data_IF_661615178425
#
_entry.id   IF_661615178425
#
_cell.length_a   1.000
_cell.length_b   1.000
_cell.length_c   1.000
_cell.angle_alpha   90.00
_cell.angle_beta   90.00
_cell.angle_gamma   90.00
#
_symmetry.space_group_name_H-M   'P 1'
#
loop_
_entity.id
_entity.type
_entity.pdbx_description
1 polymer ?
#
# COMPACT_ATOMS: atom_id res chain seq x y z
N UNK A 1 39.12 24.64 -13.47
CA UNK A 1 38.59 23.87 -11.89
C UNK A 1 37.30 23.56 -11.39
N UNK A 2 37.20 25.18 -11.29
CA UNK A 2 35.47 25.20 -10.84
C UNK A 2 34.26 24.43 -11.55
N UNK A 3 34.27 24.29 -12.36
CA UNK A 3 33.74 23.39 -13.50
C UNK A 3 33.70 21.91 -13.14
N UNK A 4 34.87 21.26 -13.18
CA UNK A 4 35.08 20.16 -13.17
C UNK A 4 34.28 20.20 -11.28
N UNK A 5 34.63 20.88 -10.61
CA UNK A 5 34.13 20.39 -9.15
C UNK A 5 32.60 20.92 -9.03
N UNK A 6 31.87 21.20 -9.84
CA UNK A 6 30.12 21.62 -10.20
C UNK A 6 29.88 20.33 -10.69
N UNK A 7 30.50 19.85 -11.92
CA UNK A 7 30.22 19.02 -12.10
C UNK A 7 30.20 17.16 -11.64
N UNK A 8 31.62 17.23 -10.86
CA UNK A 8 31.30 15.84 -9.74
C UNK A 8 30.54 15.92 -8.63
N UNK A 9 30.44 17.31 -7.77
CA UNK A 9 29.14 17.44 -6.98
C UNK A 9 27.92 17.26 -7.70
N UNK A 10 27.39 17.81 -8.61
CA UNK A 10 25.95 17.30 -9.42
C UNK A 10 25.90 15.94 -9.90
N UNK A 11 26.90 14.60 -10.29
CA UNK A 11 26.90 13.43 -10.42
C UNK A 11 26.96 12.93 -9.01
N UNK A 12 27.36 13.24 -7.93
CA UNK A 12 27.37 12.92 -6.20
C UNK A 12 25.68 12.93 -6.00
N UNK A 13 25.27 14.10 -6.22
CA UNK A 13 23.84 14.40 -5.59
C UNK A 13 23.00 13.10 -6.60
N UNK A 14 23.51 12.91 -7.76
CA UNK A 14 22.54 12.32 -8.62
C UNK A 14 22.67 10.74 -8.29
N UNK A 15 24.33 10.76 -7.88
CA UNK A 15 24.22 8.87 -7.48
C UNK A 15 23.19 9.22 -5.33
N UNK A 16 23.10 9.82 -5.20
CA UNK A 16 22.69 9.67 -3.84
C UNK A 16 20.71 10.06 -4.32
N UNK A 17 20.12 10.22 -5.44
CA UNK A 17 19.33 10.54 -5.73
C UNK A 17 18.06 9.58 -6.10
N UNK A 18 18.80 8.23 -5.84
CA UNK A 18 17.53 7.02 -6.44
C UNK A 18 17.60 6.26 -4.96
N UNK A 19 16.93 6.96 -3.73
CA UNK A 19 15.82 6.23 -3.08
C UNK A 19 14.68 5.54 -3.88
N UNK A 20 14.69 4.55 -4.41
CA UNK A 20 13.84 3.60 -4.42
C UNK A 20 12.71 4.30 -5.01
N UNK A 21 12.53 4.27 -6.76
CA UNK A 21 11.24 4.69 -7.23
C UNK A 21 10.69 3.30 -7.75
N UNK A 22 10.23 2.46 -6.35
CA UNK A 22 9.73 1.21 -6.89
C UNK A 22 8.05 1.61 -7.25
N UNK A 23 7.56 1.19 -8.70
CA UNK A 23 6.26 1.47 -9.16
C UNK A 23 5.48 1.29 -8.27
N UNK A 24 4.26 1.78 -7.63
CA UNK A 24 3.19 1.81 -6.46
C UNK A 24 2.28 1.17 -7.02
N UNK A 25 2.10 -0.82 -6.26
CA UNK A 25 1.47 -1.71 -6.33
C UNK A 25 -0.14 -1.33 -6.29
N UNK A 26 -1.11 -2.53 -6.70
CA UNK A 26 -2.22 -1.91 -7.08
C UNK A 26 -3.21 -1.76 -5.57
N UNK A 27 -2.28 -2.59 -4.06
CA UNK A 27 -2.76 -2.44 -2.64
C UNK A 27 -2.25 -1.05 -2.23
N UNK A 28 -1.02 -0.43 -2.51
CA UNK A 28 -0.34 0.82 -2.05
C UNK A 28 -0.70 1.81 -2.38
N UNK A 29 -2.00 1.56 -3.87
CA UNK A 29 -2.16 2.88 -4.71
C UNK A 29 -3.52 3.19 -4.02
N UNK A 30 -4.27 2.09 -4.18
CA UNK A 30 -5.62 1.65 -3.16
C UNK A 30 -5.52 1.98 -1.91
N UNK A 31 -4.65 1.82 -1.22
CA UNK A 31 -4.51 2.70 0.17
C UNK A 31 -4.13 3.82 0.34
N UNK A 32 -3.05 4.39 -0.54
CA UNK A 32 -2.85 5.97 -0.82
C UNK A 32 -4.33 6.71 -0.99
N UNK A 33 -5.05 6.10 -1.87
CA UNK A 33 -6.22 6.27 -2.40
C UNK A 33 -7.70 6.59 -1.23
N UNK A 34 -7.32 5.19 -0.34
CA UNK A 34 -8.27 5.27 0.90
C UNK A 34 -7.93 6.66 1.63
N UNK A 35 -6.93 6.75 1.98
CA UNK A 35 -6.78 7.86 3.14
C UNK A 35 -6.42 9.01 2.74
N UNK A 36 -6.63 9.42 1.87
CA UNK A 36 -7.08 10.82 1.49
C UNK A 36 -8.65 10.85 0.79
N UNK A 37 -9.51 10.10 0.98
CA UNK A 37 -10.70 9.72 0.68
C UNK A 37 -11.37 10.23 1.73
N UNK A 38 -12.67 9.38 2.17
CA UNK A 38 -13.89 10.33 2.77
C UNK A 38 -13.75 9.15 3.97
N UNK A 39 -13.59 10.02 5.06
CA UNK A 39 -13.79 9.57 6.32
C UNK A 39 -14.99 8.24 6.68
N UNK A 40 -13.94 7.51 7.19
CA UNK A 40 -14.67 5.61 7.30
C UNK A 40 -15.09 5.18 5.98
N UNK A 41 -14.25 5.65 5.49
CA UNK A 41 -13.67 4.32 3.98
C UNK A 41 -12.82 3.25 4.32
N UNK A 42 -13.32 2.07 3.81
CA UNK A 42 -11.71 1.03 3.91
C UNK A 42 -10.61 1.36 3.57
N UNK A 43 -9.76 0.91 4.13
CA UNK A 43 -8.06 1.45 3.61
C UNK A 43 -7.47 0.01 4.07
N UNK A 44 -7.31 -0.59 2.47
CA UNK A 44 -6.43 -1.67 2.26
C UNK A 44 -5.34 -2.19 2.65
N UNK A 45 -5.35 -2.98 3.70
CA UNK A 45 -3.94 -3.63 4.30
C UNK A 45 -2.97 -4.39 3.32
N UNK A 46 -1.50 -4.30 2.72
CA UNK A 46 -0.82 -4.68 2.31
C UNK A 46 0.47 -5.35 3.23
N UNK A 47 1.08 -6.34 2.25
CA UNK A 47 1.93 -6.77 2.49
C UNK A 47 3.16 -6.35 2.32
N UNK A 48 4.93 -6.75 2.84
CA UNK A 48 5.90 -5.95 2.50
C UNK A 48 6.09 -6.43 0.91
N UNK A 49 5.49 -6.63 -0.18
CA UNK A 49 5.70 -7.07 -1.37
C UNK A 49 4.55 -6.19 -2.47
N UNK A 50 3.35 -5.49 -1.09
CA UNK A 50 2.25 -4.44 -1.52
C UNK A 50 1.26 -5.04 -2.16
N UNK A 51 0.98 -6.50 -1.84
CA UNK A 51 0.13 -7.17 -2.47
C UNK A 51 -1.38 -7.30 -1.39
N UNK A 52 -1.98 -7.52 -1.23
CA UNK A 52 -2.86 -7.48 -0.60
C UNK A 52 -3.00 -8.93 0.39
N UNK A 53 -3.31 -8.31 1.98
CA UNK A 53 -2.95 -9.49 2.98
C UNK A 53 -4.29 -10.21 2.73
N UNK A 54 -4.40 -11.64 2.91
CA UNK A 54 -5.58 -12.16 3.03
C UNK A 54 -6.56 -12.01 3.52
N UNK A 55 -6.40 -11.34 4.88
CA UNK A 55 -7.44 -10.78 5.28
C UNK A 55 -7.63 -9.24 5.09
N UNK A 56 -9.08 -8.81 4.78
CA UNK A 56 -8.74 -6.98 5.28
C UNK A 56 -10.27 -7.06 6.23
N UNK A 57 -9.77 -5.62 6.92
CA UNK A 57 -11.20 -5.61 7.40
C UNK A 57 -11.34 -3.60 7.09
N UNK A 58 -12.74 -3.64 7.21
CA UNK A 58 -12.83 -2.12 7.09
C UNK A 58 -13.36 -1.95 8.98
N UNK A 59 -12.14 -0.74 8.64
CA UNK A 59 -12.17 -0.02 10.33
C UNK A 59 -13.34 0.56 11.06
N UNK A 60 -14.19 1.32 9.78
CA UNK A 60 -15.05 1.90 10.33
C UNK A 60 -16.05 1.17 10.31
N UNK A 61 -16.50 -0.03 10.09
CA UNK A 61 -17.77 -1.08 10.53
C UNK A 61 -17.50 -2.19 11.38
N UNK A 62 -15.88 -2.73 11.34
CA UNK A 62 -15.60 -3.62 11.78
C UNK A 62 -15.87 -4.83 11.20
N UNK A 63 -16.14 -5.18 9.93
CA UNK A 63 -16.77 -6.27 9.33
C UNK A 63 -14.88 -6.49 8.31
N UNK A 64 -14.95 -8.28 8.46
CA UNK A 64 -13.85 -8.48 7.94
C UNK A 64 -14.32 -9.50 6.23
N UNK A 65 -13.23 -9.95 5.81
CA UNK A 65 -13.47 -10.90 4.60
C UNK A 65 -12.00 -11.10 3.77
N UNK A 66 -12.20 -12.26 3.57
CA UNK A 66 -11.12 -12.76 2.39
C UNK A 66 -11.19 -12.13 1.40
N UNK A 67 -9.59 -11.52 0.80
CA UNK A 67 -9.26 -11.25 -0.55
C UNK A 67 -8.64 -12.30 -1.06
N UNK A 68 -8.35 -12.16 -2.69
CA UNK A 68 -7.45 -12.72 -3.56
C UNK A 68 -6.11 -11.99 -2.86
N UNK A 69 -4.61 -12.00 -3.39
CA UNK A 69 -3.55 -11.46 -3.60
C UNK A 69 -3.61 -10.15 -4.62
N UNK A 70 -5.08 -10.38 -5.50
CA UNK A 70 -5.03 -9.01 -6.48
C UNK A 70 -5.92 -8.00 -5.51
N UNK A 71 -6.57 -8.51 -4.47
CA UNK A 71 -7.27 -7.90 -3.51
C UNK A 71 -9.07 -7.92 -3.99
N UNK A 72 -9.33 -8.94 -4.93
CA UNK A 72 -11.26 -9.15 -4.83
C UNK A 72 -11.57 -9.90 -3.54
N UNK A 73 -12.43 -9.20 -3.43
CA UNK A 73 -13.59 -10.07 -2.22
C UNK A 73 -13.68 -11.18 -2.65
N UNK A 74 -13.55 -12.72 -1.96
CA UNK A 74 -14.05 -14.12 -2.03
C UNK A 74 -15.51 -13.59 -1.06
N UNK A 75 -16.71 -14.16 -1.94
CA UNK A 75 -17.59 -14.28 -1.91
C UNK A 75 -18.31 -15.31 -0.45
N UNK A 76 -19.12 -14.61 0.39
CA UNK A 76 -19.61 -15.41 1.16
C UNK A 76 -18.45 -14.97 2.51
N UNK A 77 -17.26 -15.09 2.41
CA UNK A 77 -16.07 -14.63 3.55
C UNK A 77 -16.45 -13.83 4.04
N UNK A 78 -17.83 -12.62 4.45
CA UNK A 78 -17.60 -11.54 5.11
C UNK A 78 -18.42 -11.95 6.53
N UNK A 79 -17.73 -11.36 7.16
CA UNK A 79 -17.65 -11.73 9.03
C UNK A 79 -18.30 -10.07 9.69
N UNK A 80 -19.05 -10.46 10.51
CA UNK A 80 -19.35 -8.78 11.51
C UNK A 80 -18.19 -9.39 12.68
N UNK A 81 -18.16 -7.28 13.17
CA UNK A 81 -17.20 -7.36 13.80
C UNK A 81 -17.55 -8.58 15.23
N UNK A 82 -16.25 -8.73 15.41
CA UNK A 82 -15.91 -9.30 16.87
C UNK A 82 -15.64 -11.14 16.47
N UNK A 83 -16.14 -11.66 15.26
CA UNK A 83 -15.88 -12.64 14.78
C UNK A 83 -14.27 -12.93 13.92
N UNK A 84 -13.94 -13.64 14.44
CA UNK A 84 -12.52 -14.70 14.11
C UNK A 84 -12.79 -15.44 12.68
N UNK A 85 -12.09 -14.43 11.68
CA UNK A 85 -11.94 -15.37 10.36
C UNK A 85 -10.54 -15.45 10.01
N UNK A 86 -10.22 -16.98 9.36
CA UNK A 86 -8.76 -17.62 8.80
C UNK A 86 -8.70 -16.90 7.18
N UNK A 87 -8.24 -16.51 6.63
CA UNK A 87 -7.44 -16.21 5.51
C UNK A 87 -6.15 -16.40 5.76
#
# INVERSE_FOLDING_TARGET
>A
MAILTIILLVSTAFALGDARIRPMTPCERARYAATHGPIGAYIPTCDAAGRYTPKQCSGSTGYCWCVTTTGQKIQGTETPPGTAINC
#
